data_IF_777450052032
#
_entry.id   IF_777450052032
#
_cell.length_a   1.000
_cell.length_b   1.000
_cell.length_c   1.000
_cell.angle_alpha   90.00
_cell.angle_beta   90.00
_cell.angle_gamma   90.00
#
_symmetry.space_group_name_H-M   'P 1'
#
loop_
_entity.id
_entity.type
_entity.pdbx_description
1 polymer ?
#
# COMPACT_ATOMS: atom_id res chain seq x y z
N UNK A 1 26.55 -1.10 -11.14
CA UNK A 1 26.02 -0.31 -10.37
C UNK A 1 25.65 1.30 -11.26
N UNK A 2 24.55 1.36 -11.28
CA UNK A 2 23.92 2.75 -12.17
C UNK A 2 25.33 3.90 -11.77
N UNK A 3 25.50 5.11 -12.78
CA UNK A 3 26.23 6.41 -12.34
C UNK A 3 25.31 6.79 -11.05
N UNK A 4 25.98 7.49 -10.48
CA UNK A 4 25.48 8.52 -9.27
C UNK A 4 24.60 9.12 -9.39
N UNK A 5 24.47 9.84 -10.29
CA UNK A 5 23.46 10.72 -11.02
C UNK A 5 22.18 10.20 -11.49
N UNK A 6 22.36 8.96 -11.63
CA UNK A 6 21.69 8.18 -12.27
C UNK A 6 20.77 7.78 -11.20
N UNK A 7 21.19 7.20 -10.32
CA UNK A 7 20.95 6.85 -8.93
C UNK A 7 20.30 7.90 -8.00
N UNK A 8 20.38 9.01 -7.90
CA UNK A 8 20.06 10.42 -7.42
C UNK A 8 18.85 10.20 -7.78
N UNK A 9 18.68 10.23 -9.09
CA UNK A 9 17.27 10.87 -9.69
C UNK A 9 16.13 9.72 -9.36
N UNK A 10 16.42 8.31 -9.53
CA UNK A 10 15.73 7.46 -9.49
C UNK A 10 15.35 7.07 -7.70
N UNK A 11 16.32 7.46 -6.97
CA UNK A 11 15.85 7.58 -5.50
C UNK A 11 15.20 9.05 -4.85
N UNK A 12 15.12 9.66 -5.74
CA UNK A 12 14.26 11.17 -5.68
C UNK A 12 13.15 10.30 -6.18
N UNK A 13 12.51 9.76 -6.61
CA UNK A 13 11.08 9.50 -6.62
C UNK A 13 10.49 8.96 -5.99
N UNK A 14 9.07 9.46 -5.58
CA UNK A 14 8.56 9.61 -4.87
C UNK A 14 8.76 10.25 -2.81
N UNK A 15 10.29 10.53 -2.58
CA UNK A 15 10.62 11.03 -1.86
C UNK A 15 9.93 12.49 -1.32
N UNK A 16 9.12 12.56 -0.23
CA UNK A 16 8.76 13.65 0.57
C UNK A 16 9.97 15.17 0.84
N UNK A 17 10.74 14.91 1.41
CA UNK A 17 12.03 15.45 1.79
C UNK A 17 13.45 14.83 1.85
N UNK A 18 14.52 14.98 1.28
CA UNK A 18 16.07 14.90 1.68
C UNK A 18 16.49 15.82 2.32
N UNK A 19 17.23 15.57 3.17
CA UNK A 19 17.83 16.14 3.87
C UNK A 19 19.06 16.33 4.05
N UNK A 20 20.20 17.38 3.28
CA UNK A 20 21.39 17.41 2.39
C UNK A 20 21.31 16.50 1.36
N UNK A 21 20.71 17.09 0.43
CA UNK A 21 20.97 15.95 -0.55
C UNK A 21 22.18 16.24 -1.51
N UNK A 22 22.75 17.38 -1.59
CA UNK A 22 24.21 17.13 -2.12
C UNK A 22 25.30 16.31 -1.50
N UNK A 23 24.96 15.69 -0.15
CA UNK A 23 25.70 15.08 0.93
C UNK A 23 24.99 13.64 0.41
N UNK A 24 24.19 13.47 -0.31
CA UNK A 24 23.65 11.87 -0.78
C UNK A 24 24.31 11.99 -2.06
N UNK A 25 24.68 12.85 -2.85
CA UNK A 25 25.10 12.41 -4.37
C UNK A 25 26.55 12.56 -4.27
N UNK A 26 27.33 13.25 -3.01
CA UNK A 26 29.01 13.07 -2.61
C UNK A 26 29.13 11.48 -1.86
N UNK A 27 28.18 11.19 -1.40
CA UNK A 27 28.38 9.35 -0.77
C UNK A 27 27.88 8.60 -1.90
N UNK A 28 27.04 8.85 -2.62
CA UNK A 28 26.99 8.06 -4.07
C UNK A 28 28.24 8.33 -4.87
N UNK A 29 28.81 9.49 -5.10
CA UNK A 29 30.16 9.62 -5.94
C UNK A 29 31.06 8.71 -5.49
N UNK A 30 31.40 8.81 -3.80
CA UNK A 30 32.41 8.02 -3.46
C UNK A 30 32.14 6.66 -3.16
N UNK A 31 31.14 5.99 -3.25
CA UNK A 31 30.60 4.84 -3.35
C UNK A 31 31.03 4.44 -4.00
N UNK A 32 30.62 4.92 -5.52
CA UNK A 32 31.37 4.36 -6.74
C UNK A 32 32.36 4.32 -7.07
N UNK A 33 32.92 5.62 -6.55
CA UNK A 33 34.45 5.16 -6.95
C UNK A 33 35.57 4.70 -6.20
N UNK A 34 35.21 4.95 -5.23
CA UNK A 34 35.85 3.17 -4.40
C UNK A 34 35.57 2.12 -4.05
N UNK A 35 34.32 1.87 -4.95
CA UNK A 35 33.03 0.43 -5.13
C UNK A 35 32.84 0.55 -3.50
N UNK A 36 32.90 0.62 -2.73
CA UNK A 36 32.44 0.83 -0.91
C UNK A 36 30.90 0.84 -1.17
N UNK A 37 29.74 0.16 -0.95
CA UNK A 37 28.40 0.25 -0.66
C UNK A 37 28.32 1.22 0.64
N UNK A 38 27.48 2.12 0.79
CA UNK A 38 27.14 2.95 1.29
C UNK A 38 25.65 2.05 2.50
N UNK A 39 25.85 2.54 3.49
CA UNK A 39 24.85 1.69 4.76
C UNK A 39 23.82 2.36 5.26
N UNK A 40 22.66 2.29 4.41
CA UNK A 40 21.40 2.28 4.32
C UNK A 40 20.14 1.48 5.15
N UNK A 41 19.59 2.69 6.33
CA UNK A 41 19.08 1.77 7.50
C UNK A 41 17.99 2.59 7.39
N UNK A 42 16.68 1.74 8.26
CA UNK A 42 15.43 1.41 8.62
C UNK A 42 14.90 1.01 9.42
N UNK A 43 14.43 1.40 10.48
CA UNK A 43 13.22 1.11 11.60
C UNK A 43 12.29 0.85 11.52
N UNK A 44 11.87 -0.60 12.83
CA UNK A 44 10.62 -1.00 12.37
C UNK A 44 10.33 -1.45 13.69
N UNK A 45 9.45 -0.70 14.63
CA UNK A 45 8.93 -1.41 15.63
C UNK A 45 7.66 -2.04 15.59
N UNK A 46 8.15 -3.53 16.43
CA UNK A 46 7.30 -4.61 16.03
C UNK A 46 6.15 -4.42 17.20
N UNK A 47 5.30 -2.99 16.87
CA UNK A 47 4.16 -3.33 18.10
C UNK A 47 2.63 -4.15 17.33
N UNK A 48 2.70 -4.38 16.45
CA UNK A 48 1.97 -5.26 16.12
C UNK A 48 2.44 -6.79 15.22
N UNK A 49 1.80 -7.76 14.76
CA UNK A 49 2.91 -8.80 13.75
C UNK A 49 2.60 -8.63 12.65
N UNK A 50 1.55 -8.01 11.63
CA UNK A 50 1.71 -7.77 10.46
C UNK A 50 2.13 -6.53 9.60
N UNK A 51 3.21 -6.57 8.94
CA UNK A 51 3.27 -5.07 8.12
C UNK A 51 2.01 -5.42 6.93
N UNK A 52 2.06 -4.01 6.50
CA UNK A 52 1.45 -3.47 5.31
C UNK A 52 1.53 -2.87 4.43
N UNK A 53 0.96 -2.32 3.89
CA UNK A 53 1.65 -1.91 2.40
C UNK A 53 1.94 -0.31 2.97
N UNK A 54 1.60 0.44 3.50
CA UNK A 54 2.20 1.51 4.61
C UNK A 54 3.91 1.67 5.16
N UNK A 55 3.64 0.23 5.44
CA UNK A 55 5.60 -0.27 5.35
C UNK A 55 6.23 -0.11 4.20
N UNK A 56 5.41 -1.09 3.12
CA UNK A 56 5.95 -1.35 1.92
C UNK A 56 6.84 -0.05 1.27
N UNK A 57 6.18 0.98 1.86
CA UNK A 57 6.93 2.00 1.32
C UNK A 57 8.72 2.33 1.03
N UNK A 58 8.60 2.36 2.65
CA UNK A 58 10.00 2.28 2.98
C UNK A 58 10.65 1.37 2.54
N UNK A 59 9.86 -0.37 3.09
CA UNK A 59 11.08 -1.52 2.30
C UNK A 59 11.30 -1.26 0.32
N UNK A 60 9.85 -0.98 -0.28
CA UNK A 60 10.66 -0.17 -1.75
C UNK A 60 11.94 0.63 -1.43
N UNK A 61 11.60 1.72 -0.97
CA UNK A 61 13.21 2.56 -0.96
C UNK A 61 14.14 1.75 -0.74
N UNK A 62 13.98 1.20 0.51
CA UNK A 62 15.64 0.03 0.82
C UNK A 62 15.92 -0.87 -0.52
N UNK A 63 14.93 -1.09 -1.14
CA UNK A 63 14.76 -2.57 -2.13
C UNK A 63 15.59 -1.81 -3.35
N UNK A 64 15.16 -0.54 -3.24
CA UNK A 64 15.81 0.18 -4.82
C UNK A 64 17.69 0.00 -3.97
N UNK A 65 17.86 0.87 -3.11
CA UNK A 65 18.94 1.07 -2.58
C UNK A 65 19.46 -0.66 -2.70
N UNK A 66 19.08 -1.52 -2.32
CA UNK A 66 19.77 -2.98 -2.88
C UNK A 66 19.75 -3.61 -4.39
N UNK A 67 18.83 -2.96 -5.38
CA UNK A 67 19.41 -2.72 -6.81
C UNK A 67 19.97 -1.87 -7.21
N UNK A 68 20.76 -1.11 -6.34
CA UNK A 68 21.96 -0.40 -7.01
C UNK A 68 23.10 -1.41 -5.88
N UNK A 69 23.33 -2.05 -5.36
CA UNK A 69 24.38 -2.47 -4.85
C UNK A 69 24.77 -2.01 -3.24
N UNK A 70 24.01 -1.03 -2.86
CA UNK A 70 24.21 -0.44 -1.01
C UNK A 70 23.55 -1.90 -0.52
N UNK A 71 24.31 -1.54 0.81
CA UNK A 71 24.12 -2.64 2.18
C UNK A 71 22.75 -2.03 2.99
N UNK A 72 21.85 -2.89 2.68
CA UNK A 72 20.77 -2.38 3.71
C UNK A 72 20.75 -2.97 4.75
N UNK A 73 20.31 -2.22 5.86
CA UNK A 73 19.81 -2.64 7.35
C UNK A 73 18.74 -2.59 7.77
N UNK A 74 18.01 -3.52 7.85
CA UNK A 74 15.99 -3.65 8.49
C UNK A 74 16.79 -4.38 9.84
N UNK A 75 16.25 -3.07 10.53
CA UNK A 75 16.44 -2.46 11.64
C UNK A 75 15.58 -2.95 12.56
N UNK A 76 15.25 -4.26 13.41
CA UNK A 76 14.01 -4.47 14.11
C UNK A 76 14.02 -3.58 15.55
N UNK A 77 13.32 -2.54 15.89
CA UNK A 77 13.14 -2.18 16.88
C UNK A 77 12.39 -2.35 18.18
N UNK A 78 13.10 -4.03 18.83
CA UNK A 78 12.85 -4.58 19.81
C UNK A 78 13.06 -4.00 21.07
N UNK A 79 14.12 -3.22 21.51
CA UNK A 79 14.25 -2.29 22.30
C UNK A 79 13.55 -1.28 22.56
N UNK A 80 13.73 -0.05 21.45
CA UNK A 80 12.62 1.01 21.08
C UNK A 80 11.32 0.97 21.61
N UNK A 81 10.45 -0.68 21.07
CA UNK A 81 8.75 -1.29 21.21
C UNK A 81 8.57 -1.31 22.70
N UNK A 82 9.91 -1.45 23.63
CA UNK A 82 9.26 -0.94 24.63
C UNK A 82 9.10 0.65 25.52
N UNK A 83 9.61 1.24 24.52
CA UNK A 83 9.18 2.61 25.36
C UNK A 83 8.11 3.11 24.49
N UNK A 84 8.11 2.32 22.60
CA UNK A 84 6.50 3.02 22.18
C UNK A 84 7.20 4.68 21.68
N UNK A 85 6.67 4.84 20.08
CA UNK A 85 7.11 5.69 19.59
C UNK A 85 5.93 6.83 19.47
N UNK A 86 5.88 7.89 20.07
CA UNK A 86 5.31 8.71 20.08
C UNK A 86 4.84 9.80 19.01
N UNK A 87 5.77 9.40 17.80
CA UNK A 87 6.04 10.06 16.51
C UNK A 87 4.07 10.33 16.29
N UNK A 88 3.86 11.49 15.76
CA UNK A 88 2.09 11.24 15.22
C UNK A 88 0.90 10.64 16.06
N UNK A 89 1.50 11.07 17.28
CA UNK A 89 0.54 10.01 18.43
C UNK A 89 -0.09 11.38 19.26
N UNK A 90 -1.59 10.86 19.85
CA UNK A 90 -1.98 12.04 20.91
C UNK A 90 -1.71 11.37 22.51
N UNK A 91 -1.53 10.54 22.43
CA UNK A 91 -1.72 9.73 23.95
C UNK A 91 -0.49 8.64 23.35
N UNK A 92 -0.06 8.55 24.95
CA UNK A 92 1.06 7.56 25.31
C UNK A 92 0.80 5.66 24.73
N UNK A 93 1.80 4.88 24.26
CA UNK A 93 1.52 4.32 23.62
C UNK A 93 1.31 3.25 24.82
N UNK A 94 0.26 1.50 24.61
CA UNK A 94 0.30 0.59 25.18
C UNK A 94 1.67 -0.43 25.30
N UNK A 95 1.89 -0.84 26.72
CA UNK A 95 3.68 -1.18 27.03
C UNK A 95 3.05 -2.65 26.27
N UNK A 96 4.12 -3.00 25.45
CA UNK A 96 3.86 -4.65 24.98
C UNK A 96 5.17 -4.84 25.95
N UNK A 97 4.99 -6.41 26.09
CA UNK A 97 5.69 -7.71 26.70
C UNK A 97 7.17 -8.19 26.02
N UNK A 98 8.10 -8.11 26.31
CA UNK A 98 9.00 -8.47 25.70
C UNK A 98 9.10 -10.01 24.78
N UNK A 99 7.72 -10.51 25.09
CA UNK A 99 7.62 -11.94 24.49
C UNK A 99 6.61 -11.24 23.46
N UNK A 100 5.70 -10.74 23.63
CA UNK A 100 5.22 -10.03 22.08
C UNK A 100 6.02 -9.53 21.43
N UNK A 101 6.98 -8.69 21.62
CA UNK A 101 7.99 -8.05 20.86
C UNK A 101 8.66 -9.07 20.33
N UNK A 102 9.01 -10.42 21.20
CA UNK A 102 10.05 -10.97 19.46
C UNK A 102 9.09 -11.90 19.20
N UNK A 103 8.11 -12.16 19.43
CA UNK A 103 6.72 -13.16 18.44
C UNK A 103 6.71 -11.74 17.06
N UNK A 104 6.67 -10.82 17.36
CA UNK A 104 5.88 -9.52 16.26
C UNK A 104 7.36 -9.52 15.72
N UNK A 105 8.59 -9.39 16.10
CA UNK A 105 9.99 -9.69 15.58
C UNK A 105 9.79 -10.55 14.11
N UNK A 106 9.44 -11.43 15.01
CA UNK A 106 9.50 -12.78 13.55
C UNK A 106 8.96 -12.69 12.65
N UNK A 107 7.79 -12.48 12.83
CA UNK A 107 7.10 -12.37 11.67
C UNK A 107 7.47 -11.04 10.40
N UNK A 108 7.97 -10.25 11.11
CA UNK A 108 8.00 -8.77 10.62
C UNK A 108 9.42 -8.99 9.69
N UNK A 109 10.46 -9.96 10.24
CA UNK A 109 11.28 -9.94 9.10
C UNK A 109 11.17 -10.84 8.31
N UNK A 110 10.34 -12.10 7.94
CA UNK A 110 9.75 -12.81 7.61
C UNK A 110 8.50 -11.95 6.04
N UNK A 111 8.20 -11.07 6.83
CA UNK A 111 7.30 -9.94 5.91
C UNK A 111 8.12 -9.29 4.76
N UNK A 112 9.00 -8.26 5.66
CA UNK A 112 10.38 -7.68 5.02
C UNK A 112 10.79 -8.49 3.98
N UNK A 113 10.97 -9.50 3.70
CA UNK A 113 11.28 -10.31 2.85
C UNK A 113 10.77 -10.80 1.77
N UNK A 114 9.57 -10.65 1.76
CA UNK A 114 8.59 -10.58 0.47
C UNK A 114 8.86 -9.38 -0.61
N UNK A 115 9.71 -8.52 0.11
CA UNK A 115 10.14 -7.34 -1.00
C UNK A 115 11.06 -7.47 -0.70
N UNK A 116 12.33 -7.19 0.13
CA UNK A 116 13.54 -7.50 0.40
C UNK A 116 14.36 -8.64 0.11
N UNK A 117 15.47 -8.38 -0.81
CA UNK A 117 16.54 -9.68 -1.00
C UNK A 117 17.36 -9.96 0.58
N UNK A 118 16.39 -11.26 0.87
CA UNK A 118 17.55 -11.74 2.07
C UNK A 118 19.53 -11.74 2.24
N UNK A 119 19.76 -11.48 0.79
CA UNK A 119 21.24 -12.07 0.82
C UNK A 119 21.54 -10.88 0.66
N UNK A 120 20.88 -9.45 0.63
CA UNK A 120 21.47 -7.81 0.46
C UNK A 120 20.94 -7.15 1.71
N UNK A 121 20.39 -8.02 2.98
CA UNK A 121 19.57 -7.66 3.96
C UNK A 121 20.54 -7.82 5.32
N UNK A 122 21.02 -6.78 6.15
CA UNK A 122 21.70 -7.13 7.28
C UNK A 122 19.69 -6.65 8.02
N UNK A 123 19.84 -7.74 9.06
CA UNK A 123 18.67 -7.97 10.19
C UNK A 123 19.41 -7.50 11.00
N UNK A 124 19.20 -6.81 11.46
CA UNK A 124 19.43 -6.12 13.22
C UNK A 124 18.72 -5.90 14.19
N UNK A 125 19.01 -5.90 15.06
CA UNK A 125 18.05 -5.66 16.48
C UNK A 125 18.93 -4.87 17.44
N UNK A 126 17.77 -3.70 17.68
CA UNK A 126 18.42 -2.44 18.54
C UNK A 126 19.03 -3.01 19.96
N UNK A 127 18.18 -4.10 20.44
CA UNK A 127 18.57 -4.41 21.68
C UNK A 127 20.05 -4.71 21.94
N UNK A 128 20.73 -4.91 20.82
CA UNK A 128 22.19 -5.62 20.57
C UNK A 128 23.30 -4.14 20.95
N UNK A 129 23.06 -3.43 21.08
CA UNK A 129 23.73 -2.36 21.73
C UNK A 129 22.43 -1.58 22.76
N UNK A 130 21.36 -1.53 22.50
CA UNK A 130 20.94 -0.32 23.71
C UNK A 130 20.80 -0.99 24.45
N UNK A 131 20.35 -2.26 25.15
CA UNK A 131 20.62 -3.24 26.08
C UNK A 131 22.13 -3.69 27.15
N UNK A 132 23.09 -2.73 26.43
CA UNK A 132 24.11 -2.94 26.94
C UNK A 132 24.89 -1.35 27.65
N UNK A 133 23.70 -0.11 27.14
CA UNK A 133 24.08 0.98 27.41
C UNK A 133 23.65 0.90 29.31
N UNK A 134 25.05 1.74 29.89
CA UNK A 134 24.97 2.28 31.15
C UNK A 134 24.32 3.36 31.53
N UNK A 135 23.69 3.44 32.73
CA UNK A 135 23.12 4.34 33.27
C UNK A 135 23.93 5.71 32.68
N UNK A 136 25.00 5.63 33.06
CA UNK A 136 26.22 6.42 32.63
C UNK A 136 25.84 6.95 31.04
N UNK A 137 26.22 5.79 30.38
CA UNK A 137 25.81 6.49 29.04
C UNK A 137 25.21 6.98 28.36
N UNK A 138 23.51 7.07 29.33
CA UNK A 138 22.05 7.16 28.91
C UNK A 138 22.39 8.85 29.38
N UNK A 139 22.92 8.98 30.51
CA UNK A 139 23.17 10.26 31.31
C UNK A 139 23.73 11.41 30.09
N UNK A 140 25.14 10.78 29.33
CA UNK A 140 25.98 11.48 28.56
C UNK A 140 25.08 11.61 27.01
N UNK A 141 24.29 10.65 26.54
CA UNK A 141 22.97 10.97 25.95
C UNK A 141 22.11 12.06 26.00
N UNK A 142 21.52 11.94 27.26
CA UNK A 142 20.44 13.06 27.68
C UNK A 142 20.93 14.32 27.73
N UNK A 143 22.82 14.40 28.36
CA UNK A 143 23.09 16.06 27.63
C UNK A 143 23.65 16.72 26.67
N UNK A 144 23.09 16.23 25.53
CA UNK A 144 23.47 16.79 24.53
C UNK A 144 21.67 16.43 23.71
N UNK A 145 21.10 16.99 24.75
CA UNK A 145 19.21 17.71 24.14
C UNK A 145 18.88 17.74 25.16
N UNK A 146 18.04 18.76 25.47
CA UNK A 146 17.31 20.11 26.05
C UNK A 146 15.83 19.43 26.09
N UNK A 147 15.26 19.95 27.31
CA UNK A 147 14.01 19.31 27.40
C UNK A 147 13.00 20.70 26.05
N UNK A 148 13.34 21.40 26.50
CA UNK A 148 12.86 22.66 25.03
C UNK A 148 13.09 22.16 23.61
N UNK A 149 14.14 21.54 23.26
CA UNK A 149 14.40 21.24 21.78
C UNK A 149 13.43 19.84 21.98
N UNK A 150 13.19 19.13 22.78
CA UNK A 150 12.04 17.88 22.40
C UNK A 150 11.22 18.58 22.39
N UNK A 151 10.78 19.53 23.18
CA UNK A 151 8.90 20.37 23.09
C UNK A 151 9.06 20.75 21.36
N UNK A 152 9.84 20.88 21.12
CA UNK A 152 10.01 21.54 19.55
C UNK A 152 9.01 20.57 18.63
N UNK A 153 9.23 19.84 18.92
CA UNK A 153 8.78 18.24 18.21
C UNK A 153 6.95 18.38 18.13
N UNK A 154 6.53 18.28 17.02
CA UNK A 154 4.94 19.01 16.94
C UNK A 154 3.57 17.64 18.31
N UNK A 155 4.38 16.51 17.88
CA UNK A 155 3.94 16.08 18.43
C UNK A 155 3.67 16.05 20.60
N UNK A 156 4.66 16.51 20.85
CA UNK A 156 5.25 16.54 22.20
C UNK A 156 4.66 18.18 22.36
N UNK A 157 4.67 18.86 21.11
CA UNK A 157 4.33 20.07 21.34
C UNK A 157 2.48 20.23 21.78
N UNK A 158 2.11 19.58 21.00
CA UNK A 158 0.80 19.62 20.76
C UNK A 158 -0.26 19.23 22.02
N UNK A 159 0.89 17.92 22.69
CA UNK A 159 0.35 16.91 23.88
C UNK A 159 0.32 18.41 24.88
N UNK A 160 1.79 19.01 25.24
CA UNK A 160 1.59 19.90 26.20
C UNK A 160 1.40 21.20 26.30
N UNK A 161 0.85 21.58 25.14
CA UNK A 161 0.11 22.81 24.96
C UNK A 161 -1.60 22.69 25.23
N UNK A 162 -1.90 21.68 25.15
CA UNK A 162 -3.21 20.45 25.02
C UNK A 162 -3.15 19.80 26.75
N UNK A 163 -2.82 20.10 27.30
CA UNK A 163 -2.37 20.21 29.12
C UNK A 163 -2.54 18.06 29.27
N UNK A 164 -2.06 17.26 28.05
CA UNK A 164 -1.86 16.23 27.85
C UNK A 164 -0.36 15.32 28.33
N UNK A 165 -0.81 14.51 29.31
CA UNK A 165 0.31 14.18 29.86
C UNK A 165 1.41 13.19 28.88
N UNK A 166 2.52 13.71 28.90
CA UNK A 166 3.87 12.92 28.67
C UNK A 166 4.52 12.59 29.36
N UNK A 167 4.98 10.83 29.25
CA UNK A 167 5.77 10.60 30.21
C UNK A 167 7.28 10.82 30.16
N UNK A 168 8.25 10.82 31.25
CA UNK A 168 9.37 10.96 30.88
C UNK A 168 10.24 10.36 30.09
N UNK A 169 9.44 8.85 30.36
CA UNK A 169 10.30 7.74 29.32
C UNK A 169 9.98 8.02 27.68
N UNK A 170 9.29 8.52 27.45
CA UNK A 170 9.07 9.24 25.81
C UNK A 170 10.17 10.30 25.61
N UNK A 171 10.55 10.61 26.07
CA UNK A 171 11.76 11.40 25.50
C UNK A 171 12.86 10.78 25.70
N UNK A 172 12.75 9.32 25.95
CA UNK A 172 14.16 9.15 25.40
C UNK A 172 14.06 8.08 24.22
N UNK A 173 12.77 7.86 23.35
CA UNK A 173 12.54 7.63 22.32
C UNK A 173 13.19 8.35 21.18
N UNK A 174 13.55 9.64 20.96
CA UNK A 174 14.43 9.91 19.51
C UNK A 174 15.95 9.46 20.14
N UNK A 175 15.96 9.97 21.56
CA UNK A 175 17.78 9.45 21.61
C UNK A 175 18.20 8.38 21.46
N UNK A 176 17.49 7.14 21.87
CA UNK A 176 17.03 5.71 21.67
C UNK A 176 17.79 5.48 19.91
N UNK A 177 16.34 5.40 19.45
CA UNK A 177 16.83 6.12 18.12
C UNK A 177 18.07 6.42 17.20
N UNK A 178 18.10 7.41 17.65
CA UNK A 178 19.43 8.39 17.48
C UNK A 178 20.39 7.43 17.61
N UNK A 179 20.52 6.72 18.31
CA UNK A 179 22.18 6.32 18.97
C UNK A 179 22.03 5.21 17.78
N UNK A 180 21.13 4.34 17.67
CA UNK A 180 21.30 3.19 16.73
C UNK A 180 21.97 3.50 15.58
N UNK A 181 21.46 4.70 14.99
CA UNK A 181 22.44 5.48 13.50
C UNK A 181 23.94 5.69 13.99
N UNK A 182 24.83 6.04 15.26
CA UNK A 182 25.56 5.62 15.47
C UNK A 182 26.31 4.03 15.72
N UNK A 183 25.45 3.39 16.39
CA UNK A 183 25.94 2.02 16.69
C UNK A 183 26.05 1.12 15.05
N UNK A 184 25.28 1.92 14.04
CA UNK A 184 25.26 1.51 12.66
C UNK A 184 26.22 1.55 11.79
N UNK A 185 26.27 3.03 12.33
CA UNK A 185 27.69 4.22 11.36
C UNK A 185 26.94 4.38 10.21
N UNK A 186 25.28 4.63 9.90
CA UNK A 186 24.33 5.02 8.78
C UNK A 186 24.93 5.92 7.90
N UNK A 187 24.78 5.30 6.95
CA UNK A 187 25.48 6.48 6.29
C UNK A 187 23.90 7.42 5.31
N UNK A 188 22.71 6.42 5.60
CA UNK A 188 21.23 7.46 5.11
C UNK A 188 20.46 6.76 5.89
N UNK A 189 19.45 7.49 6.19
CA UNK A 189 18.32 6.40 7.27
C UNK A 189 17.29 6.60 6.33
N UNK A 190 16.56 6.03 6.45
CA UNK A 190 14.76 6.55 6.02
C UNK A 190 13.74 6.57 6.71
N UNK A 191 12.97 7.40 6.72
CA UNK A 191 11.66 6.90 7.40
C UNK A 191 10.51 7.88 6.83
N UNK A 192 9.05 7.40 7.55
CA UNK A 192 8.22 8.72 7.27
C UNK A 192 8.54 10.20 7.79
N UNK A 193 7.44 10.76 6.96
CA UNK A 193 7.89 12.47 7.07
C UNK A 193 7.30 11.93 8.86
N UNK A 194 6.60 11.51 9.84
CA UNK A 194 6.34 11.57 11.00
C UNK A 194 7.40 11.14 11.71
N UNK A 195 8.60 10.74 11.07
CA UNK A 195 9.52 10.64 11.69
C UNK A 195 11.09 11.55 11.68
N UNK A 196 11.06 12.86 11.25
CA UNK A 196 11.63 13.53 10.59
C UNK A 196 12.67 14.49 11.45
N UNK A 197 11.84 14.29 12.90
CA UNK A 197 12.90 14.53 14.37
C UNK A 197 14.15 13.53 14.42
N UNK A 198 12.99 12.47 15.01
CA UNK A 198 14.00 11.17 15.09
C UNK A 198 15.25 11.08 14.52
N UNK A 199 14.92 11.15 13.21
CA UNK A 199 16.14 10.73 12.08
C UNK A 199 17.10 12.18 12.27
N UNK A 200 16.66 13.23 12.38
CA UNK A 200 17.86 14.26 12.79
C UNK A 200 18.12 14.31 14.27
N UNK A 201 17.99 13.92 14.96
CA UNK A 201 18.02 13.21 16.59
C UNK A 201 19.66 12.67 15.90
N UNK A 202 19.21 11.34 14.85
CA UNK A 202 20.59 10.08 14.27
C UNK A 202 21.53 11.14 14.05
N UNK A 203 21.31 11.96 12.93
CA UNK A 203 22.13 12.81 12.41
C UNK A 203 22.83 13.88 13.50
N UNK A 204 22.49 14.22 14.31
CA UNK A 204 23.30 15.09 15.44
C UNK A 204 23.90 14.28 16.01
N UNK A 205 23.43 12.65 16.96
CA UNK A 205 24.29 12.41 17.27
C UNK A 205 25.50 11.51 16.92
N UNK A 206 25.51 11.40 15.75
CA UNK A 206 26.58 11.17 14.80
C UNK A 206 27.69 11.94 14.82
N UNK A 207 27.24 13.18 14.41
CA UNK A 207 28.34 14.63 14.63
C UNK A 207 29.00 14.52 16.51
N UNK A 208 28.22 14.53 17.13
CA UNK A 208 28.69 14.19 18.32
C UNK A 208 30.25 12.99 18.83
N UNK A 209 29.53 11.84 18.03
CA UNK A 209 30.40 10.69 18.37
C UNK A 209 31.42 10.94 17.02
N UNK A 210 31.54 11.66 16.41
CA UNK A 210 33.19 12.24 15.50
C UNK A 210 32.32 11.40 13.89
N UNK A 211 31.22 10.76 13.81
CA UNK A 211 30.87 10.55 12.58
C UNK A 211 30.47 11.01 11.14
N UNK A 212 30.69 11.08 10.11
CA UNK A 212 30.09 11.36 9.25
C UNK A 212 28.55 11.16 9.50
N UNK A 213 27.71 12.38 9.43
CA UNK A 213 26.53 12.73 9.21
C UNK A 213 25.51 11.91 8.74
N UNK A 214 24.88 11.06 8.89
CA UNK A 214 23.76 10.33 8.10
C UNK A 214 22.80 11.33 6.94
N UNK A 215 22.49 11.12 5.49
CA UNK A 215 21.73 11.39 4.86
C UNK A 215 20.32 11.32 5.42
N UNK A 216 19.17 11.93 5.47
CA UNK A 216 17.59 12.28 6.23
C UNK A 216 16.79 12.05 5.16
N UNK A 217 16.55 10.65 4.43
CA UNK A 217 15.41 11.03 3.81
C UNK A 217 14.01 10.74 4.33
N UNK A 218 13.24 11.14 4.06
CA UNK A 218 11.47 10.98 4.84
C UNK A 218 10.76 10.63 3.35
N UNK A 219 9.77 9.88 3.08
CA UNK A 219 8.50 9.44 2.40
C UNK A 219 7.65 9.10 2.90
N UNK A 220 6.74 9.90 2.11
CA UNK A 220 5.02 10.44 2.50
C UNK A 220 4.65 9.10 3.22
N UNK A 221 3.60 9.58 4.39
CA UNK A 221 2.64 8.43 4.68
C UNK A 221 1.72 7.70 3.97
N UNK A 222 1.98 6.86 3.61
CA UNK A 222 0.29 5.89 2.71
C UNK A 222 -1.23 6.40 2.96
N UNK A 223 -1.64 6.87 2.64
CA UNK A 223 -2.66 6.92 2.66
C UNK A 223 -4.07 5.65 2.62
N UNK A 224 -4.73 5.02 3.60
CA UNK A 224 -5.22 3.96 3.73
C UNK A 224 -6.33 3.65 2.65
N UNK A 225 -7.31 2.90 2.83
CA UNK A 225 -8.39 2.65 1.84
C UNK A 225 -9.68 3.55 1.41
N UNK A 226 -9.45 4.24 2.69
CA UNK A 226 -10.51 5.30 2.74
C UNK A 226 -9.65 7.22 2.24
N UNK A 227 -8.91 6.82 1.62
CA UNK A 227 -8.27 7.89 1.38
C UNK A 227 -7.71 9.24 1.86
N UNK A 228 -7.92 9.34 3.10
CA UNK A 228 -7.79 10.09 4.05
C UNK A 228 -7.18 10.19 5.31
N UNK A 229 -6.82 9.12 5.89
CA UNK A 229 -6.02 8.89 6.94
C UNK A 229 -4.86 7.69 6.65
N UNK A 230 -3.84 7.68 7.12
CA UNK A 230 -2.63 6.95 6.76
C UNK A 230 -3.00 5.77 7.07
N UNK A 231 -2.41 5.01 6.01
CA UNK A 231 -2.57 3.70 6.31
C UNK A 231 -2.62 2.67 7.86
N UNK A 232 -3.02 2.44 8.51
CA UNK A 232 -3.08 1.81 9.98
C UNK A 232 -3.71 0.73 10.05
N UNK A 233 -3.18 -0.54 10.87
CA UNK A 233 -4.19 -1.41 11.83
C UNK A 233 -4.78 -0.72 12.48
N UNK A 234 -5.01 0.21 13.28
CA UNK A 234 -6.07 0.73 14.36
C UNK A 234 -6.97 1.56 13.60
N UNK A 235 -7.05 2.13 12.25
CA UNK A 235 -7.78 2.46 11.39
C UNK A 235 -9.08 1.60 10.47
N UNK A 236 -8.48 0.23 10.55
CA UNK A 236 -9.38 -0.32 9.73
C UNK A 236 -9.05 -0.31 8.55
N UNK A 237 -8.30 0.57 7.59
CA UNK A 237 -7.81 1.33 6.34
C UNK A 237 -6.64 0.32 5.86
N UNK A 238 -6.48 -0.96 5.89
CA UNK A 238 -4.75 -1.28 5.45
C UNK A 238 -4.96 -2.49 4.17
N UNK A 239 -4.37 -2.70 3.61
CA UNK A 239 -3.99 -4.29 3.13
C UNK A 239 -2.67 -4.77 3.59
N UNK A 240 -2.91 -6.02 4.09
CA UNK A 240 -1.72 -6.61 4.59
C UNK A 240 -0.80 -7.46 3.87
N UNK A 241 0.80 -7.28 4.07
CA UNK A 241 1.35 -8.25 3.42
C UNK A 241 0.90 -9.94 3.43
N UNK A 242 0.43 -10.31 3.91
CA UNK A 242 -0.19 -11.43 4.44
C UNK A 242 -1.76 -11.84 4.15
N UNK A 243 -2.58 -10.44 3.64
CA UNK A 243 -3.63 -11.52 3.48
C UNK A 243 -3.63 -11.82 2.47
N UNK A 244 -4.80 -12.43 1.94
CA UNK A 244 -4.48 -14.06 1.11
C UNK A 244 -4.70 -12.97 -0.56
N UNK A 245 -4.40 -14.04 -1.46
CA UNK A 245 -4.34 -12.94 -2.75
C UNK A 245 -5.36 -12.32 -3.18
N UNK A 246 -6.81 -12.77 -3.12
CA UNK A 246 -8.02 -12.64 -3.46
C UNK A 246 -8.36 -11.23 -2.59
N UNK A 247 -7.94 -11.47 -1.33
CA UNK A 247 -8.27 -10.36 -0.40
C UNK A 247 -7.21 -8.96 -0.69
N UNK A 248 -6.28 -9.13 -1.10
CA UNK A 248 -5.18 -8.05 -1.37
C UNK A 248 -5.49 -7.56 -2.77
N UNK A 249 -5.64 -8.22 -3.59
CA UNK A 249 -6.90 -8.10 -5.29
C UNK A 249 -8.18 -7.30 -4.73
N UNK A 250 -9.17 -7.64 -3.85
CA UNK A 250 -10.47 -7.19 -3.75
C UNK A 250 -10.51 -5.81 -2.88
N UNK A 251 -9.44 -5.68 -1.71
CA UNK A 251 -8.83 -4.62 -0.78
C UNK A 251 -7.98 -3.20 -1.77
N UNK A 252 -7.51 -3.97 -2.92
CA UNK A 252 -6.90 -2.73 -4.37
C UNK A 252 -7.51 -2.28 -5.15
N UNK A 253 -8.87 -3.10 -5.32
CA UNK A 253 -10.11 -2.45 -6.23
C UNK A 253 -10.63 -1.73 -5.45
N UNK A 254 -10.78 -1.56 -4.42
CA UNK A 254 -11.49 -0.40 -3.51
C UNK A 254 -10.96 0.78 -3.17
N UNK A 255 -9.80 1.17 -4.11
CA UNK A 255 -8.96 2.15 -3.92
C UNK A 255 -9.66 3.57 -5.35
N UNK A 256 -9.77 4.93 -4.61
CA UNK A 256 -10.67 5.50 -5.52
C UNK A 256 -9.36 6.08 -6.77
N UNK A 257 -9.87 6.09 -7.79
CA UNK A 257 -8.87 6.84 -9.28
C UNK A 257 -7.87 7.37 -8.78
N UNK A 258 -8.04 8.32 -8.19
CA UNK A 258 -6.98 9.45 -7.62
C UNK A 258 -5.90 8.68 -6.42
N UNK A 259 -6.46 8.09 -5.64
CA UNK A 259 -5.65 7.31 -5.02
C UNK A 259 -5.03 6.30 -5.71
N UNK A 260 -5.38 5.16 -6.84
CA UNK A 260 -4.51 4.52 -6.83
C UNK A 260 -3.39 5.04 -7.65
N UNK A 261 -3.21 6.12 -7.86
CA UNK A 261 -1.80 7.02 -8.61
C UNK A 261 -0.88 7.07 -7.80
N UNK A 262 -1.49 7.60 -6.46
CA UNK A 262 0.14 7.27 -5.31
C UNK A 262 0.25 6.31 -4.91
N UNK A 263 -0.74 5.23 -5.13
CA UNK A 263 -0.20 3.84 -4.72
C UNK A 263 0.84 3.20 -5.90
N UNK A 264 0.44 3.49 -7.27
CA UNK A 264 1.63 3.58 -8.61
C UNK A 264 2.94 3.98 -7.76
N UNK A 265 2.82 5.50 -7.72
CA UNK A 265 4.00 5.83 -7.17
C UNK A 265 4.76 5.65 -6.41
N UNK A 266 4.00 4.92 -5.13
CA UNK A 266 5.06 4.67 -3.91
C UNK A 266 5.13 3.22 -3.51
N UNK A 267 4.37 2.35 -4.69
CA UNK A 267 4.62 1.00 -4.59
C UNK A 267 4.97 0.03 -5.36
N UNK A 268 4.67 1.13 -6.84
CA UNK A 268 4.77 0.06 -7.98
C UNK A 268 6.47 0.11 -8.47
N UNK A 269 6.89 -0.93 -9.19
CA UNK A 269 8.21 -0.63 -10.07
C UNK A 269 8.19 0.09 -11.12
N UNK A 270 7.49 0.49 -11.57
CA UNK A 270 7.31 1.54 -12.64
C UNK A 270 8.39 2.84 -13.04
N UNK A 271 8.85 2.96 -13.88
CA UNK A 271 9.84 4.12 -14.15
C UNK A 271 9.16 5.73 -13.92
N UNK A 272 10.20 6.58 -13.62
CA UNK A 272 9.17 8.43 -13.58
C UNK A 272 8.53 8.06 -15.30
N UNK A 273 9.26 7.57 -16.32
CA UNK A 273 8.59 7.54 -17.32
C UNK A 273 7.44 6.96 -17.61
N UNK A 274 7.58 5.74 -17.24
CA UNK A 274 6.11 4.69 -17.12
C UNK A 274 4.90 5.26 -16.53
N UNK A 275 5.43 5.97 -15.63
CA UNK A 275 4.19 6.35 -14.42
C UNK A 275 3.89 7.78 -15.19
N UNK A 276 4.38 8.44 -15.43
CA UNK A 276 3.57 9.76 -16.59
C UNK A 276 2.83 9.62 -17.69
N UNK A 277 3.47 8.34 -18.21
CA UNK A 277 2.23 7.39 -19.71
C UNK A 277 1.63 6.97 -19.30
N UNK A 278 1.35 6.09 -17.63
CA UNK A 278 0.04 5.82 -17.04
C UNK A 278 -0.79 6.99 -16.80
N UNK A 279 -0.38 8.20 -16.41
CA UNK A 279 -1.21 9.67 -16.19
C UNK A 279 -1.73 9.97 -17.47
N UNK A 280 -0.99 9.84 -18.21
CA UNK A 280 -1.84 10.45 -19.70
C UNK A 280 -2.46 9.69 -20.30
N UNK A 281 -2.12 8.47 -20.37
CA UNK A 281 -3.28 6.82 -20.70
C UNK A 281 -4.48 7.02 -19.85
N UNK A 282 -4.52 7.66 -18.65
CA UNK A 282 -5.79 7.59 -17.76
C UNK A 282 -6.46 9.10 -18.16
N UNK A 283 -5.57 9.70 -18.18
CA UNK A 283 -6.28 11.38 -18.65
C UNK A 283 -6.76 11.47 -19.96
N UNK A 284 -6.20 10.93 -20.88
CA UNK A 284 -6.82 10.89 -22.55
C UNK A 284 -8.07 9.50 -22.25
N UNK A 285 -8.02 8.93 -21.72
CA UNK A 285 -9.29 7.56 -21.60
C UNK A 285 -9.00 6.33 -22.29
N UNK A 286 -7.46 6.65 -22.81
CA UNK A 286 -6.84 5.56 -23.34
C UNK A 286 -7.13 3.97 -22.84
N UNK A 287 -7.05 4.37 -21.46
CA UNK A 287 -6.84 3.73 -20.70
C UNK A 287 -8.37 3.36 -19.29
N UNK A 288 -8.68 2.84 -19.22
CA UNK A 288 -9.59 2.64 -18.51
C UNK A 288 -9.34 2.68 -16.34
N UNK A 289 -9.69 3.40 -15.88
CA UNK A 289 -9.18 3.81 -14.52
C UNK A 289 -9.40 1.93 -13.79
N UNK A 290 -10.45 1.66 -13.83
CA UNK A 290 -10.84 -0.38 -13.78
C UNK A 290 -9.62 -0.39 -14.09
N UNK A 291 -9.43 -0.52 -15.54
CA UNK A 291 -8.11 -1.47 -15.81
C UNK A 291 -6.52 -1.05 -15.02
N UNK A 292 -6.59 0.21 -15.30
CA UNK A 292 -5.34 -0.06 -14.19
C UNK A 292 -5.41 -0.25 -13.19
N UNK A 293 -6.41 -0.29 -11.77
CA UNK A 293 -6.41 -0.77 -10.36
C UNK A 293 -6.56 -2.24 -10.78
N UNK A 294 -7.67 -3.40 -11.91
CA UNK A 294 -6.81 -4.58 -11.79
C UNK A 294 -5.07 -4.96 -12.42
N UNK A 295 -4.55 -4.36 -13.12
CA UNK A 295 -3.04 -4.58 -13.44
C UNK A 295 -2.63 -3.64 -11.96
N UNK A 296 -2.43 -3.06 -10.75
CA UNK A 296 -2.17 -2.68 -9.99
C UNK A 296 -1.99 -4.19 -8.76
N UNK A 297 -3.70 -4.27 -8.91
CA UNK A 297 -4.29 -5.39 -7.75
C UNK A 297 -3.07 -6.98 -8.28
N UNK A 298 -3.10 -7.23 -9.50
CA UNK A 298 -2.23 -8.16 -10.05
C UNK A 298 -0.93 -7.72 -9.73
N UNK A 299 -0.34 -6.66 -9.75
CA UNK A 299 1.50 -6.55 -9.29
C UNK A 299 1.21 -6.96 -8.14
N UNK A 300 0.63 -6.28 -7.04
CA UNK A 300 0.83 -6.22 -5.85
C UNK A 300 0.56 -8.08 -5.07
N UNK A 301 0.01 -8.75 -5.76
CA UNK A 301 -0.65 -10.28 -5.34
C UNK A 301 0.88 -11.12 -6.59
N UNK A 302 1.42 -10.75 -7.18
CA UNK A 302 2.74 -10.76 -7.72
C UNK A 302 3.96 -10.63 -7.00
N UNK A 303 4.10 -9.78 -6.01
CA UNK A 303 5.08 -9.25 -5.43
C UNK A 303 5.05 -10.16 -4.16
N UNK A 304 3.67 -10.22 -3.52
CA UNK A 304 3.95 -10.75 -2.41
C UNK A 304 3.13 -12.64 -2.41
N UNK A 305 3.30 -13.03 -3.63
CA UNK A 305 3.02 -14.51 -3.80
C UNK A 305 4.06 -14.71 -5.06
N UNK A 306 2.78 -14.79 -6.34
CA UNK A 306 3.68 -15.21 -7.59
C UNK A 306 2.87 -15.05 -8.32
N UNK A 307 3.35 -14.85 -9.92
CA UNK A 307 2.70 -14.32 -10.84
C UNK A 307 1.62 -15.45 -11.68
N UNK A 308 1.66 -16.23 -10.97
CA UNK A 308 0.96 -17.35 -11.27
C UNK A 308 -0.76 -17.09 -10.57
N UNK A 309 -0.28 -16.82 -9.35
CA UNK A 309 -1.29 -16.87 -8.58
C UNK A 309 -2.01 -15.26 -8.33
N UNK A 310 -1.29 -13.93 -8.94
CA UNK A 310 -1.76 -13.41 -9.34
C UNK A 310 -2.78 -13.39 -10.49
N UNK A 311 -1.71 -13.57 -11.59
CA UNK A 311 -3.26 -14.37 -13.12
C UNK A 311 -4.76 -15.21 -12.04
N UNK A 312 -4.22 -15.85 -11.55
CA UNK A 312 -5.40 -17.19 -10.50
C UNK A 312 -5.93 -15.66 -10.13
N UNK A 313 -5.90 -14.93 -9.33
CA UNK A 313 -6.55 -13.70 -8.53
C UNK A 313 -7.16 -12.53 -8.85
N UNK A 314 -6.91 -12.19 -10.45
CA UNK A 314 -7.78 -11.98 -11.25
C UNK A 314 -8.65 -12.56 -12.13
N UNK A 315 -8.78 -13.74 -12.45
CA UNK A 315 -9.61 -14.52 -13.21
C UNK A 315 -10.50 -14.87 -12.09
N UNK A 316 -10.22 -14.87 -10.76
CA UNK A 316 -11.15 -14.97 -9.96
C UNK A 316 -11.83 -14.17 -8.83
N UNK A 317 -11.19 -12.74 -9.25
CA UNK A 317 -11.71 -11.47 -9.18
C UNK A 317 -13.06 -10.90 -10.22
N UNK A 318 -12.78 -11.14 -11.11
CA UNK A 318 -13.68 -11.12 -12.86
C UNK A 318 -15.10 -12.58 -12.41
N UNK A 319 -14.46 -13.05 -12.13
CA UNK A 319 -16.00 -14.43 -12.03
C UNK A 319 -16.62 -13.86 -10.64
N UNK A 320 -15.97 -13.68 -9.54
CA UNK A 320 -16.72 -13.03 -8.36
C UNK A 320 -17.83 -11.62 -8.68
N UNK A 321 -16.96 -10.65 -9.52
CA UNK A 321 -17.50 -9.52 -10.03
C UNK A 321 -18.62 -9.72 -10.91
N UNK A 322 -18.57 -10.84 -11.99
CA UNK A 322 -19.33 -11.13 -12.83
C UNK A 322 -20.65 -11.90 -11.86
N UNK A 323 -20.72 -13.02 -11.08
CA UNK A 323 -21.27 -13.00 -10.18
C UNK A 323 -22.17 -12.32 -9.65
N UNK A 324 -22.08 -10.88 -8.77
CA UNK A 324 -21.76 -10.20 -7.85
C UNK A 324 -22.87 -9.08 -8.73
N UNK A 325 -22.50 -9.05 -10.24
CA UNK A 325 -23.46 -8.02 -11.04
C UNK A 325 -25.12 -9.12 -11.23
N UNK A 326 -24.87 -10.56 -11.32
CA UNK A 326 -26.00 -11.23 -11.27
C UNK A 326 -26.23 -11.41 -9.70
N UNK A 327 -27.88 -11.43 -9.46
CA UNK A 327 -27.94 -11.85 -7.24
C UNK A 327 -27.75 -12.98 -7.76
N UNK A 328 -27.57 -13.81 -6.41
CA UNK A 328 -27.45 -15.37 -6.17
C UNK A 328 -28.86 -15.76 -6.34
N UNK A 329 -30.36 -15.15 -6.25
CA UNK A 329 -31.37 -15.76 -6.03
C UNK A 329 -31.93 -15.14 -7.81
N UNK A 330 -31.44 -15.27 -8.54
CA UNK A 330 -32.09 -15.09 -9.79
C UNK A 330 -33.06 -16.14 -10.18
N UNK A 331 -34.80 -15.48 -10.05
CA UNK A 331 -35.77 -16.48 -10.59
C UNK A 331 -35.24 -17.14 -11.88
N UNK A 332 -35.62 -18.33 -11.74
CA UNK A 332 -35.54 -19.08 -12.92
C UNK A 332 -36.56 -19.87 -14.53
N UNK A 333 -36.67 -19.47 -15.34
CA UNK A 333 -37.78 -19.58 -15.61
C UNK A 333 -37.39 -20.19 -17.60
N UNK A 334 -38.36 -21.47 -17.07
CA UNK A 334 -38.50 -22.21 -18.30
C UNK A 334 -39.35 -21.80 -19.46
N UNK A 335 -38.38 -21.32 -21.12
CA UNK A 335 -39.01 -21.52 -21.95
C UNK A 335 -38.98 -21.99 -23.52
N UNK A 336 -40.22 -22.37 -24.18
CA UNK A 336 -40.69 -23.28 -25.31
C UNK A 336 -39.66 -22.78 -26.32
N UNK A 337 -39.09 -23.01 -27.52
CA UNK A 337 -38.28 -22.83 -28.81
C UNK A 337 -39.50 -22.20 -29.39
N UNK A 338 -38.97 -20.64 -29.87
CA UNK A 338 -39.95 -20.09 -30.68
C UNK A 338 -38.82 -19.16 -31.54
N UNK A 339 -39.31 -19.06 -32.72
CA UNK A 339 -38.64 -18.19 -33.73
C UNK A 339 -39.22 -16.55 -34.30
N UNK A 340 -38.66 -15.62 -34.02
CA UNK A 340 -39.39 -14.36 -34.85
C UNK A 340 -39.91 -13.47 -33.61
N UNK A 341 -39.45 -13.69 -32.52
CA UNK A 341 -40.60 -12.76 -31.40
C UNK A 341 -40.18 -11.76 -31.22
N UNK A 342 -41.07 -10.64 -31.36
CA UNK A 342 -40.87 -9.85 -30.83
C UNK A 342 -40.13 -9.72 -29.72
N UNK A 343 -39.23 -8.76 -29.09
CA UNK A 343 -38.56 -8.25 -28.47
C UNK A 343 -39.28 -7.90 -27.10
N UNK A 344 -39.88 -7.21 -27.17
CA UNK A 344 -40.99 -5.93 -26.71
C UNK A 344 -42.03 -7.48 -25.60
N UNK A 345 -42.74 -7.91 -26.79
CA UNK A 345 -43.74 -9.36 -26.06
C UNK A 345 -42.75 -10.34 -25.30
N UNK A 346 -41.82 -10.19 -25.75
CA UNK A 346 -40.71 -11.19 -25.16
C UNK A 346 -40.61 -11.00 -23.79
N UNK A 347 -40.55 -9.96 -23.48
CA UNK A 347 -39.91 -9.06 -22.30
C UNK A 347 -41.96 -9.12 -21.55
N UNK A 348 -42.74 -8.33 -22.22
CA UNK A 348 -43.71 -8.14 -21.55
C UNK A 348 -44.18 -9.87 -20.62
N UNK A 349 -43.56 -10.85 -21.56
CA UNK A 349 -43.99 -12.32 -21.31
C UNK A 349 -43.16 -12.56 -20.05
N UNK A 350 -42.12 -12.19 -19.66
CA UNK A 350 -41.29 -12.34 -18.54
C UNK A 350 -42.10 -12.23 -17.62
N UNK A 351 -43.05 -10.80 -17.19
CA UNK A 351 -43.67 -10.37 -15.82
C UNK A 351 -42.77 -9.43 -15.25
N UNK A 352 -41.46 -9.12 -16.04
CA UNK A 352 -40.72 -8.22 -15.23
C UNK A 352 -41.10 -6.79 -15.55
N UNK A 353 -41.84 -6.43 -16.32
CA UNK A 353 -42.71 -5.02 -16.55
C UNK A 353 -44.32 -5.58 -16.90
N UNK A 354 -44.85 -4.56 -16.95
CA UNK A 354 -46.60 -4.52 -16.52
C UNK A 354 -47.27 -4.43 -18.04
N UNK A 355 -46.13 -3.69 -18.92
CA UNK A 355 -46.74 -3.30 -20.41
C UNK A 355 -45.89 -3.25 -21.18
N UNK A 356 -46.30 -3.53 -22.68
CA UNK A 356 -45.42 -3.04 -23.97
C UNK A 356 -44.80 -1.78 -24.07
N UNK A 357 -45.49 -0.67 -23.64
CA UNK A 357 -45.76 0.62 -23.79
C UNK A 357 -44.23 0.47 -22.69
N UNK A 358 -44.43 -0.27 -21.10
CA UNK A 358 -43.12 -0.04 -20.51
C UNK A 358 -41.70 -0.26 -21.17
N UNK A 359 -42.02 -1.63 -21.53
CA UNK A 359 -40.86 -2.42 -22.48
C UNK A 359 -40.09 -1.57 -23.30
N UNK A 360 -41.13 -0.74 -24.59
CA UNK A 360 -40.62 0.03 -25.49
C UNK A 360 -39.69 1.52 -24.81
N UNK A 361 -40.10 2.04 -24.00
CA UNK A 361 -39.32 2.77 -23.30
C UNK A 361 -38.65 2.71 -22.97
N UNK A 362 -37.85 1.06 -21.68
CA UNK A 362 -37.22 1.01 -21.50
C UNK A 362 -35.91 0.59 -22.02
N UNK A 363 -36.36 -0.27 -23.70
CA UNK A 363 -35.63 -0.37 -24.85
C UNK A 363 -34.67 0.67 -25.16
N UNK A 364 -35.59 1.86 -25.79
CA UNK A 364 -35.35 2.90 -26.13
C UNK A 364 -34.44 3.98 -25.30
N UNK A 365 -35.03 3.99 -23.77
CA UNK A 365 -33.86 4.66 -22.76
C UNK A 365 -32.21 3.61 -22.57
N UNK A 366 -32.42 2.40 -23.44
CA UNK A 366 -30.69 2.03 -23.25
C UNK A 366 -31.32 0.78 -21.71
N UNK A 367 -31.87 0.57 -21.15
CA UNK A 367 -32.45 0.15 -20.01
C UNK A 367 -32.63 -1.61 -20.36
N UNK A 368 -32.12 -1.97 -21.13
CA UNK A 368 -32.22 -3.55 -21.56
C UNK A 368 -31.41 -4.14 -21.79
N UNK A 369 -30.68 -5.39 -21.57
CA UNK A 369 -29.84 -6.03 -22.11
C UNK A 369 -29.78 -7.91 -21.71
N UNK A 370 -29.61 -8.35 -23.18
CA UNK A 370 -28.96 -10.22 -22.63
C UNK A 370 -27.69 -10.30 -22.07
N UNK A 371 -27.70 -11.08 -21.36
CA UNK A 371 -26.13 -11.74 -21.19
C UNK A 371 -26.37 -13.23 -21.31
N UNK A 372 -25.47 -13.29 -22.15
CA UNK A 372 -24.98 -14.77 -22.59
C UNK A 372 -23.49 -15.22 -21.81
N UNK A 373 -23.33 -16.12 -21.32
CA UNK A 373 -21.79 -16.20 -20.80
C UNK A 373 -20.71 -14.77 -19.94
N UNK A 374 -19.96 -14.33 -20.58
CA UNK A 374 -19.52 -13.46 -20.12
C UNK A 374 -20.09 -11.74 -21.49
N UNK A 375 -20.76 -12.35 -22.39
CA UNK A 375 -21.27 -10.91 -23.11
C UNK A 375 -22.24 -10.76 -22.82
N UNK A 376 -22.37 -9.17 -22.96
CA UNK A 376 -24.21 -8.31 -22.51
C UNK A 376 -24.32 -7.64 -23.61
N UNK A 377 -25.01 -7.84 -24.53
CA UNK A 377 -25.90 -7.40 -25.44
C UNK A 377 -26.82 -6.48 -25.23
N UNK A 378 -26.62 -5.31 -25.42
CA UNK A 378 -27.54 -4.17 -25.18
C UNK A 378 -28.60 -4.49 -26.27
N UNK A 379 -30.03 -4.08 -25.97
CA UNK A 379 -31.13 -4.05 -26.28
C UNK A 379 -31.58 -2.23 -27.07
N UNK A 380 -31.41 -1.75 -28.10
CA UNK A 380 -31.90 -0.67 -28.48
C UNK A 380 -32.95 -0.41 -29.48
N UNK A 381 -33.37 -1.67 -30.19
CA UNK A 381 -34.08 -1.79 -31.09
C UNK A 381 -35.63 -2.36 -30.35
N UNK A 382 -36.91 -1.98 -30.23
CA UNK A 382 -37.92 -2.14 -29.91
C UNK A 382 -38.70 -3.05 -31.23
N UNK A 383 -38.32 -2.96 -32.10
CA UNK A 383 -38.39 -3.97 -33.30
C UNK A 383 -38.11 -5.34 -33.36
N UNK A 384 -36.74 -5.16 -32.61
CA UNK A 384 -36.01 -6.29 -32.83
C UNK A 384 -36.56 -7.76 -32.75
N UNK A 385 -36.43 -8.62 -33.23
CA UNK A 385 -36.93 -10.24 -33.51
C UNK A 385 -35.47 -10.77 -32.93
N UNK A 386 -36.68 -11.89 -32.18
CA UNK A 386 -35.51 -12.68 -31.09
C UNK A 386 -35.93 -14.37 -31.52
N UNK A 387 -35.20 -15.27 -31.67
CA UNK A 387 -34.85 -16.57 -31.49
C UNK A 387 -34.83 -17.36 -30.54
N UNK A 388 -35.68 -17.31 -29.32
CA UNK A 388 -35.55 -18.84 -28.62
C UNK A 388 -34.94 -20.05 -28.92
N UNK A 389 -33.92 -20.72 -29.24
CA UNK A 389 -33.05 -21.88 -29.83
C UNK A 389 -32.93 -23.02 -28.41
N UNK A 390 -33.45 -23.90 -28.70
CA UNK A 390 -33.34 -25.29 -27.91
C UNK A 390 -32.08 -25.32 -27.12
N UNK A 391 -31.73 -25.32 -25.77
CA UNK A 391 -30.66 -25.51 -24.83
C UNK A 391 -29.57 -24.53 -25.20
N UNK A 392 -30.23 -23.16 -25.40
CA UNK A 392 -29.40 -22.40 -24.82
C UNK A 392 -30.15 -21.24 -23.57
N UNK A 393 -29.33 -20.80 -22.52
CA UNK A 393 -29.61 -20.49 -21.54
C UNK A 393 -29.06 -18.53 -21.56
N UNK A 394 -29.97 -17.81 -21.55
CA UNK A 394 -29.19 -16.73 -21.05
C UNK A 394 -29.83 -15.51 -19.71
N UNK A 395 -29.41 -14.53 -19.36
CA UNK A 395 -30.39 -13.81 -18.74
C UNK A 395 -30.54 -12.20 -19.18
N UNK A 396 -31.94 -12.16 -18.65
CA UNK A 396 -32.68 -10.98 -18.96
C UNK A 396 -31.95 -9.94 -18.32
N UNK A 397 -31.75 -8.38 -18.33
CA UNK A 397 -31.66 -7.60 -17.36
C UNK A 397 -32.24 -6.58 -17.70
N UNK A 398 -33.30 -5.74 -16.78
CA UNK A 398 -34.04 -4.70 -16.56
C UNK A 398 -33.51 -3.40 -16.07
N UNK A 399 -32.55 -2.68 -16.61
CA UNK A 399 -32.63 -1.81 -15.39
C UNK A 399 -31.02 -2.07 -14.29
N UNK A 400 -31.30 -1.56 -13.15
CA UNK A 400 -30.03 -1.96 -12.25
C UNK A 400 -30.43 -3.51 -11.26
N UNK A 401 -31.86 -3.63 -11.07
CA UNK A 401 -32.02 -4.61 -10.28
C UNK A 401 -33.16 -5.55 -10.77
N UNK A 402 -33.75 -5.64 -11.51
CA UNK A 402 -34.59 -6.76 -12.26
C UNK A 402 -33.60 -7.52 -12.92
N UNK A 403 -33.57 -8.76 -12.96
CA UNK A 403 -32.79 -9.73 -13.36
C UNK A 403 -33.65 -11.45 -13.43
N UNK A 404 -33.87 -11.92 -14.84
CA UNK A 404 -34.20 -13.10 -15.01
C UNK A 404 -33.02 -14.48 -15.85
N UNK A 405 -32.80 -15.27 -15.17
CA UNK A 405 -32.25 -16.71 -15.78
C UNK A 405 -33.33 -17.20 -16.91
N UNK A 406 -33.07 -17.48 -18.03
CA UNK A 406 -34.19 -17.81 -19.25
C UNK A 406 -33.47 -19.29 -19.67
N UNK A 407 -33.96 -20.07 -19.27
CA UNK A 407 -33.34 -21.67 -20.24
C UNK A 407 -34.38 -21.58 -21.36
N UNK A 408 -33.80 -22.34 -22.17
CA UNK A 408 -34.94 -22.77 -23.60
C UNK A 408 -35.24 -24.32 -23.36
N UNK A 409 -35.92 -25.01 -23.24
CA UNK A 409 -36.46 -26.38 -23.55
C UNK A 409 -37.59 -26.55 -23.76
#
# INVERSE_FOLDING_TARGET
MLKPEAQLKELLKGVSQVISEDNLLKKLVKSYDEKKPLIIKAGFDPSRPDLHLGHAVLLNKLKQFQNFGHKVIFLVGDFTSLIGDPSGRDETRPLITEKEIKQNAKTYATQAFKILDKSKTDLKYNSQWLSKLSFQDILKLQSHYTVARMLERDDFQKRFSSNQSISLHEFMYPLVQGYDSVAIKADVELGGTDQIFNLLVGRHLQKIFKQEPQVVISLPLLEGLDGVKKMSKSYDNYIALEDKAIDIFGKTMRLSDKLMIRYYELLSDLTTKDLESLKQDLSSGKKHPKNAKLDLAQFFVSCFYSKKEAEKSRLEFDKIFAKKLLPDDILEKLYKPANNLLVVDFIVSTKLVDSKSEARRLIEGGGVSFIVGEDTNKITDAKMQINLISGKNFVLKIGKRKFLSIKVS
#
